data_IF_898451027412
#
_entry.id   IF_898451027412
#
_cell.length_a   1.000
_cell.length_b   1.000
_cell.length_c   1.000
_cell.angle_alpha   90.00
_cell.angle_beta   90.00
_cell.angle_gamma   90.00
#
_symmetry.space_group_name_H-M   'P 1'
#
loop_
_entity.id
_entity.type
_entity.pdbx_description
1 polymer ?
#
# COMPACT_ATOMS: atom_id res chain seq x y z
N UNK A 1 13.58 2.99 -20.79
CA UNK A 1 11.96 2.49 -20.55
C UNK A 1 11.96 1.32 -19.69
N UNK A 2 11.87 0.80 -18.52
CA UNK A 2 11.76 -0.30 -17.62
C UNK A 2 10.55 -0.69 -17.81
N UNK A 3 10.53 -1.79 -19.07
CA UNK A 3 9.57 -2.47 -18.56
C UNK A 3 8.85 -3.38 -17.16
N UNK A 4 7.91 -2.37 -16.67
CA UNK A 4 7.57 -3.09 -15.02
C UNK A 4 6.64 -4.21 -15.58
N UNK A 5 7.09 -5.01 -14.78
CA UNK A 5 6.34 -6.67 -14.68
C UNK A 5 4.50 -6.45 -15.01
N UNK A 6 3.72 -6.17 -16.18
CA UNK A 6 2.78 -6.15 -15.90
C UNK A 6 1.90 -6.87 -14.84
N UNK A 7 0.64 -6.22 -14.63
CA UNK A 7 -0.33 -6.20 -13.49
C UNK A 7 -0.59 -7.62 -13.72
N UNK A 8 -1.36 -7.67 -14.88
CA UNK A 8 -1.90 -9.42 -15.62
C UNK A 8 -0.84 -10.34 -14.83
N UNK A 9 0.48 -10.65 -15.50
CA UNK A 9 1.55 -10.91 -15.25
C UNK A 9 1.47 -11.31 -13.67
N UNK A 10 1.75 -10.79 -12.95
CA UNK A 10 2.11 -10.97 -11.49
C UNK A 10 1.06 -11.81 -11.06
N UNK A 11 -0.63 -11.49 -10.88
CA UNK A 11 -1.64 -12.39 -10.75
C UNK A 11 -1.88 -13.50 -11.25
N UNK A 12 -1.23 -13.90 -12.86
CA UNK A 12 -1.13 -15.02 -13.55
C UNK A 12 -0.24 -16.09 -12.74
N UNK A 13 1.07 -15.22 -12.26
CA UNK A 13 2.26 -16.01 -11.78
C UNK A 13 1.65 -16.62 -10.10
N UNK A 14 1.00 -15.89 -9.67
CA UNK A 14 0.76 -15.94 -8.56
C UNK A 14 -0.44 -17.12 -8.20
N UNK A 15 -1.48 -17.43 -9.04
CA UNK A 15 -2.67 -17.81 -9.81
C UNK A 15 -1.90 -19.72 -9.86
N UNK A 16 -1.40 -19.60 -11.01
CA UNK A 16 -0.15 -20.22 -11.57
C UNK A 16 0.16 -21.39 -10.36
N UNK A 17 0.95 -20.70 -9.16
CA UNK A 17 2.27 -20.81 -8.70
C UNK A 17 3.43 -20.80 -9.07
N UNK A 18 3.62 -20.35 -9.67
CA UNK A 18 5.07 -20.26 -10.67
C UNK A 18 6.03 -19.38 -9.44
N UNK A 19 5.67 -18.57 -8.77
CA UNK A 19 6.18 -17.75 -7.38
C UNK A 19 6.11 -18.72 -5.96
N UNK A 20 5.84 -19.94 -6.53
CA UNK A 20 5.43 -20.92 -4.92
C UNK A 20 5.15 -20.29 -3.72
N UNK A 21 5.35 -20.28 -2.58
CA UNK A 21 4.62 -19.94 -1.57
C UNK A 21 5.25 -17.94 -1.17
N UNK A 22 4.08 -17.55 -1.48
CA UNK A 22 4.42 -15.91 -1.07
C UNK A 22 4.06 -15.93 -0.04
N UNK A 23 5.00 -15.34 0.82
CA UNK A 23 4.49 -14.98 2.61
C UNK A 23 4.40 -13.37 2.83
N UNK A 24 5.20 -12.57 1.66
CA UNK A 24 4.47 -11.35 1.88
C UNK A 24 4.81 -10.30 0.94
N UNK A 25 3.44 -9.58 0.70
CA UNK A 25 3.86 -8.33 -0.26
C UNK A 25 3.81 -6.91 0.42
N UNK A 26 4.67 -6.57 -0.18
CA UNK A 26 5.08 -5.03 0.36
C UNK A 26 4.67 -3.80 -0.14
N UNK A 27 3.53 -2.99 -0.20
CA UNK A 27 3.11 -1.74 -0.92
C UNK A 27 3.66 -0.69 -0.92
N UNK A 28 4.49 -0.37 -1.26
CA UNK A 28 4.96 1.42 -1.04
C UNK A 28 4.52 2.57 -1.62
N UNK A 29 3.79 3.15 -1.25
CA UNK A 29 3.64 4.24 -1.99
C UNK A 29 3.71 5.89 -1.43
N UNK A 30 5.16 5.94 -1.42
CA UNK A 30 5.92 7.35 -1.12
C UNK A 30 5.46 8.22 -2.43
N UNK A 31 4.49 8.72 -2.59
CA UNK A 31 4.14 10.29 -3.18
C UNK A 31 4.41 11.34 -2.47
N UNK A 32 4.80 12.45 -2.73
CA UNK A 32 4.91 13.75 -2.42
C UNK A 32 4.47 14.86 -2.60
N UNK A 33 3.79 15.60 -1.86
CA UNK A 33 3.02 16.81 -2.55
C UNK A 33 3.45 17.51 -1.48
N UNK A 34 3.30 19.06 -1.75
CA UNK A 34 3.44 20.26 -1.03
C UNK A 34 1.95 20.58 -0.75
N UNK A 35 2.47 21.51 0.59
CA UNK A 35 0.60 21.79 1.34
C UNK A 35 -0.12 22.39 0.41
N UNK A 36 0.67 23.20 -0.96
CA UNK A 36 -0.24 23.85 -2.05
C UNK A 36 -0.80 22.75 -3.18
N UNK A 37 -0.18 21.55 -2.88
CA UNK A 37 -1.69 20.45 -3.68
C UNK A 37 -3.26 20.75 -3.24
N UNK A 38 -3.31 20.44 -2.17
CA UNK A 38 -3.98 20.41 -0.89
C UNK A 38 -4.62 22.32 -1.45
N UNK A 39 -3.72 23.19 -0.99
CA UNK A 39 -4.34 24.87 -1.02
C UNK A 39 -5.02 25.25 -2.43
N UNK A 40 -4.16 24.66 -3.54
CA UNK A 40 -4.27 25.61 -5.04
C UNK A 40 -5.72 23.96 -5.67
N UNK A 41 -6.56 23.85 -5.11
CA UNK A 41 -8.30 23.23 -5.36
C UNK A 41 -9.17 23.52 -5.78
N UNK A 42 -9.93 23.28 -6.74
CA UNK A 42 -11.25 23.25 -7.52
C UNK A 42 -11.58 22.13 -7.34
N UNK A 43 -13.11 21.73 -6.42
CA UNK A 43 -13.84 23.05 -5.97
C UNK A 43 -13.11 23.42 -4.56
N UNK A 44 -12.86 24.69 -3.90
CA UNK A 44 -12.15 24.83 -2.65
C UNK A 44 -11.90 23.13 -1.51
N UNK A 45 -11.03 23.30 -1.28
CA UNK A 45 -10.70 21.97 -0.14
C UNK A 45 -10.77 20.66 -0.45
N UNK A 46 -11.68 20.48 -1.90
CA UNK A 46 -11.63 19.17 -1.87
C UNK A 46 -11.20 17.89 -1.67
N UNK A 47 -9.45 18.39 -1.69
CA UNK A 47 -8.35 17.21 -1.43
C UNK A 47 -7.69 17.71 -0.30
N UNK A 48 -8.99 18.02 0.82
CA UNK A 48 -8.22 18.30 2.41
C UNK A 48 -9.66 17.76 3.14
N UNK A 49 -10.59 17.50 2.35
CA UNK A 49 -11.94 17.21 3.51
C UNK A 49 -12.35 15.44 3.32
N UNK A 50 -12.07 14.66 4.56
CA UNK A 50 -12.79 13.07 4.30
C UNK A 50 -13.98 12.79 3.51
N UNK A 51 -14.93 13.84 3.01
CA UNK A 51 -15.96 13.46 2.16
C UNK A 51 -15.89 13.47 0.73
N UNK A 52 -14.49 13.88 0.27
CA UNK A 52 -14.20 14.34 -1.16
C UNK A 52 -12.89 13.73 -1.44
N UNK A 53 -11.54 13.95 -0.60
CA UNK A 53 -10.04 13.43 -1.16
C UNK A 53 -10.55 11.91 0.12
N UNK A 54 -10.40 12.02 1.20
CA UNK A 54 -10.55 10.81 1.97
C UNK A 54 -9.02 10.17 2.16
N UNK A 55 -7.79 11.57 1.87
CA UNK A 55 -6.85 11.02 1.99
C UNK A 55 -5.53 10.60 0.77
N UNK A 56 -4.46 9.72 1.89
CA UNK A 56 -3.37 9.35 0.49
C UNK A 56 -3.87 8.16 -0.02
N UNK A 57 -4.59 7.00 1.02
CA UNK A 57 -4.57 5.61 0.66
C UNK A 57 -5.83 5.76 -0.21
N UNK A 58 -6.68 6.24 0.00
CA UNK A 58 -7.69 6.77 -0.43
C UNK A 58 -8.13 7.31 -1.71
N UNK A 59 -7.17 8.10 -1.96
CA UNK A 59 -7.10 8.81 -3.17
C UNK A 59 -6.20 8.39 -4.27
N UNK A 60 -5.00 8.75 -3.55
CA UNK A 60 -3.50 8.69 -4.71
C UNK A 60 -3.63 6.58 -4.47
N UNK A 61 -3.78 6.35 -3.42
CA UNK A 61 -3.33 4.74 -2.98
C UNK A 61 -4.33 3.67 -3.75
N UNK A 62 -5.38 4.64 -3.91
CA UNK A 62 -6.82 3.39 -4.14
C UNK A 62 -6.26 2.03 -5.27
N UNK A 63 -6.04 2.35 -6.63
CA UNK A 63 -5.57 1.84 -7.65
C UNK A 63 -5.06 0.69 -7.01
N UNK A 64 -4.02 1.21 -6.57
CA UNK A 64 -2.70 -0.35 -5.68
C UNK A 64 -3.38 -1.25 -4.82
N UNK A 65 -3.90 -0.49 -3.92
CA UNK A 65 -4.93 -1.11 -2.98
C UNK A 65 -5.68 -1.84 -3.57
N UNK A 66 -6.52 -2.07 -4.48
CA UNK A 66 -7.49 -2.55 -5.03
C UNK A 66 -6.51 -3.48 -5.77
N UNK A 67 -6.05 -3.54 -5.98
CA UNK A 67 -4.72 -4.34 -6.69
C UNK A 67 -4.32 -5.52 -6.05
N UNK A 68 -3.76 -5.29 -4.88
CA UNK A 68 -3.47 -6.12 -3.54
C UNK A 68 -5.00 -6.65 -2.99
N UNK A 69 -6.33 -6.12 -2.89
CA UNK A 69 -7.60 -6.70 -2.50
C UNK A 69 -8.02 -7.63 -3.95
N UNK A 70 -7.48 -7.08 -4.75
CA UNK A 70 -7.99 -8.39 -6.00
C UNK A 70 -6.83 -9.89 -6.20
N UNK A 71 -5.92 -9.62 -6.00
CA UNK A 71 -5.16 -10.32 -5.10
C UNK A 71 -5.44 -11.49 -4.16
N UNK A 72 -5.64 -11.06 -3.03
CA UNK A 72 -5.67 -11.23 -1.76
C UNK A 72 -6.68 -11.40 -1.07
N UNK A 73 -7.83 -12.24 -0.42
CA UNK A 73 -8.98 -12.26 0.95
C UNK A 73 -7.94 -12.04 2.00
N UNK A 74 -8.40 -11.25 2.26
CA UNK A 74 -7.97 -10.22 3.74
C UNK A 74 -8.73 -11.24 5.15
N UNK A 75 -8.00 -11.65 5.98
CA UNK A 75 -8.68 -11.96 7.33
C UNK A 75 -8.17 -11.18 8.57
N UNK A 76 -7.21 -9.95 8.56
CA UNK A 76 -6.95 -9.32 9.93
C UNK A 76 -6.15 -8.34 9.14
N UNK A 77 -6.87 -6.98 9.61
CA UNK A 77 -5.51 -5.86 9.20
C UNK A 77 -5.57 -4.92 11.02
N UNK A 78 -4.34 -4.47 11.02
CA UNK A 78 -3.93 -3.42 11.86
C UNK A 78 -3.66 -2.28 11.35
N UNK A 79 -4.13 -0.91 11.62
CA UNK A 79 -4.06 0.12 10.85
C UNK A 79 -3.29 1.75 11.85
N UNK A 80 -2.08 1.96 11.22
CA UNK A 80 -1.63 3.23 12.09
C UNK A 80 -1.45 4.63 11.37
N UNK A 81 -2.03 5.61 11.38
CA UNK A 81 -1.63 7.15 11.00
C UNK A 81 -1.48 8.19 11.41
N UNK A 82 -0.96 9.39 10.83
CA UNK A 82 -0.34 10.31 10.85
C UNK A 82 -0.83 11.86 10.11
N UNK A 83 -1.47 12.62 10.05
CA UNK A 83 -1.97 14.11 9.62
C UNK A 83 -1.17 15.32 9.66
N UNK A 84 -0.98 15.67 8.82
CA UNK A 84 -0.53 17.42 8.63
C UNK A 84 -1.69 18.06 9.04
N UNK A 85 -2.03 19.48 9.08
CA UNK A 85 -2.99 20.41 9.51
C UNK A 85 -4.19 20.15 8.15
N UNK A 86 -4.62 19.09 7.83
CA UNK A 86 -5.75 18.68 7.10
C UNK A 86 -6.29 17.55 7.88
N UNK A 87 -7.76 17.26 7.80
CA UNK A 87 -8.83 16.28 8.57
C UNK A 87 -8.08 14.50 7.96
N UNK A 88 -7.71 14.36 6.48
CA UNK A 88 -7.15 13.33 6.32
C UNK A 88 -5.98 12.98 6.53
N UNK A 89 -5.79 11.48 6.43
CA UNK A 89 -4.31 10.62 6.43
C UNK A 89 -3.30 10.95 5.68
N UNK A 90 -1.88 11.66 6.02
CA UNK A 90 -0.63 11.81 5.39
C UNK A 90 0.20 10.91 5.19
N UNK A 91 0.37 9.70 6.36
CA UNK A 91 1.01 9.21 6.17
C UNK A 91 0.45 7.82 6.89
N UNK A 92 -0.23 6.98 6.64
CA UNK A 92 -0.78 5.32 7.07
C UNK A 92 0.21 4.26 6.44
N UNK A 93 0.13 3.16 7.90
CA UNK A 93 0.75 1.84 7.78
C UNK A 93 0.16 0.51 8.14
N UNK A 94 -0.41 -0.15 7.15
CA UNK A 94 -0.72 -1.25 7.67
C UNK A 94 -0.59 -2.49 7.28
N UNK A 95 -0.82 -3.24 8.27
CA UNK A 95 -0.05 -4.82 8.17
C UNK A 95 -1.40 -5.77 8.66
N UNK A 96 -1.50 -6.48 7.13
CA UNK A 96 -2.43 -6.89 7.06
C UNK A 96 -2.03 -8.74 6.85
N UNK A 97 -3.06 -9.42 7.33
CA UNK A 97 -3.06 -11.07 7.65
C UNK A 97 -3.68 -11.63 6.69
N UNK A 98 -3.19 -12.65 5.47
CA UNK A 98 -4.10 -12.90 4.27
C UNK A 98 -4.65 -14.09 4.77
N UNK A 99 -5.85 -14.80 3.99
CA UNK A 99 -6.16 -16.13 4.29
C UNK A 99 -5.90 -16.99 3.87
N UNK A 100 -4.44 -17.09 2.51
CA UNK A 100 -3.51 -17.25 2.59
C UNK A 100 -1.99 -17.88 3.57
N UNK A 101 -2.37 -16.83 4.64
CA UNK A 101 -1.35 -16.97 5.83
C UNK A 101 -0.58 -16.00 5.87
N UNK A 102 -0.31 -15.62 4.03
CA UNK A 102 0.96 -14.39 4.00
C UNK A 102 0.48 -12.99 5.16
N UNK A 103 1.23 -12.13 4.55
CA UNK A 103 1.27 -10.62 5.26
C UNK A 103 1.21 -10.18 4.57
N UNK A 104 0.53 -9.12 4.31
CA UNK A 104 0.83 -7.94 3.62
C UNK A 104 0.98 -6.53 4.73
N UNK A 105 2.10 -5.76 3.65
CA UNK A 105 2.19 -3.99 4.63
C UNK A 105 1.92 -3.45 3.44
N UNK A 106 0.90 -2.06 4.05
CA UNK A 106 0.62 -0.99 3.00
C UNK A 106 1.11 0.34 4.02
N UNK A 107 2.58 0.72 2.87
CA UNK A 107 2.53 1.99 3.40
C UNK A 107 2.40 3.39 2.30
N UNK A 108 1.40 4.37 2.72
CA UNK A 108 1.18 5.25 2.35
C UNK A 108 1.51 6.42 2.97
N UNK A 109 2.08 7.31 2.15
CA UNK A 109 2.64 8.93 2.62
C UNK A 109 2.46 9.84 1.81
N UNK A 110 2.23 11.07 2.09
CA UNK A 110 2.07 11.90 1.36
C UNK A 110 3.96 13.20 1.69
N UNK A 111 4.50 13.25 2.45
CA UNK A 111 5.67 13.61 3.84
C UNK A 111 6.31 13.69 2.68
N UNK A 112 7.48 14.93 2.90
CA UNK A 112 8.72 15.08 2.42
C UNK A 112 9.81 14.41 2.63
N UNK A 113 10.27 13.86 1.96
CA UNK A 113 11.65 12.80 2.45
C UNK A 113 13.25 13.55 2.00
N UNK A 114 13.98 13.85 3.13
CA UNK A 114 15.14 14.81 2.13
C UNK A 114 15.51 13.97 0.66
N UNK A 115 15.22 12.74 0.32
CA UNK A 115 15.68 12.37 -1.31
C UNK A 115 14.32 12.30 -1.89
N UNK A 116 14.42 13.29 -2.70
CA UNK A 116 13.28 12.91 -4.22
C UNK A 116 13.20 11.53 -4.40
N UNK A 117 12.04 10.62 -4.18
CA UNK A 117 11.75 9.72 -5.23
C UNK A 117 10.43 9.76 -5.29
N UNK A 118 9.92 9.31 -6.25
CA UNK A 118 8.66 9.51 -6.51
C UNK A 118 8.66 7.85 -6.64
N UNK A 119 7.83 6.85 -5.71
CA UNK A 119 8.14 5.53 -5.80
C UNK A 119 6.96 4.91 -5.23
N UNK A 120 6.61 4.35 -6.38
CA UNK A 120 5.82 3.04 -5.51
C UNK A 120 6.25 1.82 -6.43
N UNK A 121 6.64 1.17 -5.07
CA UNK A 121 7.08 -0.14 -5.09
C UNK A 121 5.92 -1.04 -4.49
N UNK A 122 5.91 -2.32 -5.32
CA UNK A 122 5.57 -3.69 -5.32
C UNK A 122 6.87 -4.81 -5.03
N UNK A 123 6.75 -5.11 -4.17
CA UNK A 123 7.61 -6.26 -3.83
C UNK A 123 6.57 -7.79 -3.14
N UNK A 124 6.71 -8.71 -3.80
CA UNK A 124 6.38 -9.74 -3.35
C UNK A 124 7.56 -11.19 -3.00
N UNK A 125 7.56 -11.11 -1.96
CA UNK A 125 8.66 -12.51 -1.20
C UNK A 125 8.15 -13.79 -1.24
N UNK A 126 8.64 -14.74 -1.31
CA UNK A 126 8.53 -16.20 -1.64
C UNK A 126 9.44 -17.07 -0.93
N UNK A 127 9.38 -18.22 -0.72
CA UNK A 127 9.66 -19.33 -0.43
C UNK A 127 9.56 -20.38 -0.73
N UNK A 128 10.75 -21.43 -1.33
CA UNK A 128 9.92 -23.07 -1.53
C UNK A 128 9.71 -23.53 -0.17
N UNK A 129 10.55 -23.40 0.80
CA UNK A 129 10.63 -24.35 1.93
C UNK A 129 10.36 -23.07 3.48
N UNK A 130 9.44 -23.25 3.82
CA UNK A 130 8.79 -22.55 5.17
C UNK A 130 8.01 -23.27 6.08
N UNK A 131 8.26 -23.04 7.93
CA UNK A 131 7.46 -23.32 8.28
C UNK A 131 6.77 -22.08 9.06
N UNK A 132 5.65 -22.14 9.73
CA UNK A 132 5.29 -20.44 9.94
C UNK A 132 5.57 -20.83 12.04
N UNK A 133 6.38 -20.42 12.31
CA UNK A 133 6.47 -20.45 13.80
C UNK A 133 5.34 -18.86 14.61
N UNK A 134 4.90 -19.68 16.21
CA UNK A 134 3.75 -18.76 16.29
C UNK A 134 5.25 -17.78 17.39
N UNK A 135 4.92 -16.40 17.28
CA UNK A 135 5.42 -15.57 18.71
C UNK A 135 5.57 -16.41 19.77
N UNK A 136 6.57 -16.75 20.23
CA UNK A 136 6.92 -16.74 21.56
C UNK A 136 6.22 -15.41 22.38
N UNK A 137 5.23 -15.38 23.14
CA UNK A 137 4.76 -14.35 23.73
C UNK A 137 6.08 -14.05 25.16
N UNK A 138 6.69 -12.76 24.84
CA UNK A 138 7.31 -12.02 25.94
C UNK A 138 6.41 -11.08 27.21
#
# INVERSE_FOLDING_TARGET
MDKGIDRLTISIAIESGTLGTIILEDLRMKWHRAQSYCDDSWPLDWRSNHSTEGGSAANQGVYSINQLQQRWRLSRDIAEHYNHQIETEDCGVVILTFESDAFGVIQARKLRILQFVILKLIQIFQTKHYRRYGWCHC
#
